data_IF_210186665184
#
_entry.id   IF_210186665184
#
_cell.length_a   1.000
_cell.length_b   1.000
_cell.length_c   1.000
_cell.angle_alpha   90.00
_cell.angle_beta   90.00
_cell.angle_gamma   90.00
#
_symmetry.space_group_name_H-M   'P 1'
#
loop_
_entity.id
_entity.type
_entity.pdbx_description
1 polymer ?
#
# COMPACT_ATOMS: atom_id res chain seq x y z
N UNK A 1 -63.21 6.56 53.47
CA UNK A 1 -62.82 5.73 52.35
C UNK A 1 -61.05 5.71 52.80
N UNK A 2 -60.38 4.98 53.10
CA UNK A 2 -59.02 4.88 53.20
C UNK A 2 -58.49 3.92 52.29
N UNK A 3 -57.30 4.06 51.52
CA UNK A 3 -56.66 2.91 50.09
C UNK A 3 -56.31 1.79 50.64
N UNK A 4 -56.39 0.87 49.97
CA UNK A 4 -55.82 -0.35 49.97
C UNK A 4 -55.18 -0.75 48.66
N UNK A 5 -53.81 -0.96 48.99
CA UNK A 5 -52.93 -1.26 47.39
C UNK A 5 -53.20 -2.77 48.15
N UNK A 6 -52.92 -3.47 46.42
CA UNK A 6 -52.30 -5.13 46.41
C UNK A 6 -51.24 -4.98 46.17
N UNK A 7 -49.54 -5.12 46.59
CA UNK A 7 -48.65 -5.72 46.28
C UNK A 7 -48.58 -6.95 45.91
N UNK A 8 -48.40 -7.18 44.18
CA UNK A 8 -47.55 -8.63 44.06
C UNK A 8 -46.40 -9.04 43.17
N UNK A 9 -45.52 -9.16 43.27
CA UNK A 9 -44.50 -9.93 42.35
C UNK A 9 -43.71 -8.80 40.88
N UNK A 10 -42.28 -9.07 41.81
CA UNK A 10 -41.50 -8.47 41.05
C UNK A 10 -40.84 -9.78 39.88
N UNK A 11 -41.13 -8.82 38.65
CA UNK A 11 -40.81 -9.77 37.91
C UNK A 11 -38.95 -9.38 36.91
N UNK A 12 -37.98 -9.70 37.64
CA UNK A 12 -37.10 -9.38 37.56
C UNK A 12 -36.94 -10.01 35.88
N UNK A 13 -37.06 -8.71 34.82
CA UNK A 13 -36.15 -8.65 33.16
C UNK A 13 -34.88 -8.87 33.40
N UNK A 14 -35.03 -11.23 32.98
CA UNK A 14 -33.95 -10.93 32.31
C UNK A 14 -33.52 -10.58 31.08
N UNK A 15 -32.73 -9.41 31.02
CA UNK A 15 -31.77 -8.73 29.88
C UNK A 15 -30.37 -9.04 29.64
N UNK A 16 -30.40 -9.85 28.91
CA UNK A 16 -28.93 -10.15 28.21
C UNK A 16 -28.62 -11.16 27.29
N UNK A 17 -29.10 -12.38 27.24
CA UNK A 17 -29.01 -13.01 26.13
C UNK A 17 -29.41 -12.85 24.58
N UNK A 18 -30.67 -12.20 24.35
CA UNK A 18 -31.26 -11.59 23.12
C UNK A 18 -30.03 -10.93 22.24
N UNK A 19 -29.62 -10.02 22.73
CA UNK A 19 -28.01 -9.42 21.73
C UNK A 19 -27.48 -9.94 21.26
N UNK A 20 -26.64 -10.55 22.06
CA UNK A 20 -25.32 -11.57 21.84
C UNK A 20 -25.97 -12.71 20.37
N UNK A 21 -27.02 -13.32 20.84
CA UNK A 21 -27.25 -14.41 19.87
C UNK A 21 -27.48 -13.66 18.30
N UNK A 22 -28.03 -13.00 18.32
CA UNK A 22 -27.85 -11.86 16.93
C UNK A 22 -27.30 -11.28 16.57
N UNK A 23 -26.10 -10.78 17.24
CA UNK A 23 -24.84 -10.57 16.29
C UNK A 23 -24.09 -11.94 15.58
N UNK A 24 -23.71 -12.73 16.43
CA UNK A 24 -23.22 -14.12 15.99
C UNK A 24 -24.16 -14.32 14.72
N UNK A 25 -25.30 -14.26 14.70
CA UNK A 25 -26.41 -14.51 13.22
C UNK A 25 -25.90 -13.55 12.28
N UNK A 26 -25.78 -12.62 12.85
CA UNK A 26 -24.70 -11.14 11.43
C UNK A 26 -23.40 -11.34 11.28
N UNK A 27 -22.89 -11.55 11.78
CA UNK A 27 -21.40 -12.03 11.51
C UNK A 27 -21.05 -13.41 10.42
N UNK A 28 -22.31 -14.44 10.70
CA UNK A 28 -22.30 -15.45 10.20
C UNK A 28 -22.61 -15.33 8.91
N UNK A 29 -24.03 -14.29 8.81
CA UNK A 29 -24.39 -13.67 7.23
C UNK A 29 -23.63 -12.56 6.78
N UNK A 30 -22.69 -12.16 7.48
CA UNK A 30 -21.90 -11.52 6.91
C UNK A 30 -20.84 -12.17 6.21
N UNK A 31 -20.24 -13.22 6.62
CA UNK A 31 -18.99 -13.99 6.15
C UNK A 31 -19.63 -14.81 4.75
N UNK A 32 -20.82 -15.57 4.94
CA UNK A 32 -21.41 -16.15 3.97
C UNK A 32 -21.81 -15.33 2.56
N UNK A 33 -21.90 -14.00 2.74
CA UNK A 33 -21.96 -12.62 2.18
C UNK A 33 -20.90 -12.48 1.02
N UNK A 34 -19.74 -12.63 2.32
CA UNK A 34 -17.99 -12.17 1.69
C UNK A 34 -17.83 -13.64 0.77
N UNK A 35 -18.40 -14.96 1.14
CA UNK A 35 -17.78 -15.87 0.41
C UNK A 35 -18.16 -15.95 -0.85
N UNK A 36 -20.05 -15.95 -0.75
CA UNK A 36 -20.49 -15.57 -2.54
C UNK A 36 -19.76 -14.69 -3.31
N UNK A 37 -19.78 -13.36 -2.68
CA UNK A 37 -18.88 -12.69 -3.79
C UNK A 37 -17.83 -13.20 -4.15
N UNK A 38 -16.76 -13.37 -3.22
CA UNK A 38 -15.33 -13.95 -3.46
C UNK A 38 -15.29 -14.94 -4.68
N UNK A 39 -16.53 -15.98 -4.35
CA UNK A 39 -16.76 -17.38 -5.16
C UNK A 39 -17.02 -16.39 -6.76
N UNK A 40 -17.92 -15.70 -7.17
CA UNK A 40 -18.75 -15.00 -8.37
C UNK A 40 -17.44 -14.67 -8.93
N UNK A 41 -16.46 -13.89 -8.19
CA UNK A 41 -15.27 -13.14 -8.74
C UNK A 41 -14.39 -14.25 -8.89
N UNK A 42 -14.35 -15.32 -8.26
CA UNK A 42 -13.05 -16.35 -8.71
C UNK A 42 -13.33 -17.36 -9.83
N UNK A 43 -14.94 -17.16 -9.80
CA UNK A 43 -15.39 -18.06 -11.38
C UNK A 43 -15.21 -16.82 -12.62
N UNK A 44 -14.95 -15.68 -12.22
CA UNK A 44 -14.40 -14.66 -13.15
C UNK A 44 -13.41 -15.12 -14.06
N UNK A 45 -12.33 -14.43 -12.57
CA UNK A 45 -11.43 -14.18 -12.63
C UNK A 45 -9.97 -15.40 -12.33
N UNK A 46 -9.37 -15.70 -12.82
CA UNK A 46 -8.06 -16.02 -12.40
C UNK A 46 -7.01 -15.35 -11.24
N UNK A 47 -6.68 -16.54 -10.63
CA UNK A 47 -5.83 -15.81 -9.71
C UNK A 47 -4.53 -14.82 -10.51
N UNK A 48 -4.02 -15.11 -11.18
CA UNK A 48 -2.81 -14.60 -12.16
C UNK A 48 -3.14 -14.74 -13.44
N UNK A 49 -3.77 -13.44 -14.26
CA UNK A 49 -4.07 -14.03 -15.69
C UNK A 49 -3.14 -14.71 -16.63
N UNK A 50 -3.17 -15.17 -17.62
CA UNK A 50 -2.49 -14.89 -19.02
C UNK A 50 -1.48 -13.64 -19.20
N UNK A 51 -0.65 -13.17 -20.33
CA UNK A 51 0.05 -11.76 -20.64
C UNK A 51 -1.41 -11.40 -21.71
N UNK A 52 -1.67 -10.06 -21.46
CA UNK A 52 -2.54 -9.43 -22.67
C UNK A 52 -1.85 -8.56 -23.11
N UNK A 53 -2.54 -8.45 -24.02
CA UNK A 53 -2.03 -7.05 -24.96
C UNK A 53 -2.76 -5.80 -23.94
N UNK A 54 -2.08 -4.87 -23.55
CA UNK A 54 -2.57 -3.71 -23.44
C UNK A 54 -3.68 -2.84 -23.51
N UNK A 55 -3.97 -3.36 -25.09
CA UNK A 55 -5.07 -2.96 -25.90
C UNK A 55 -6.97 -3.33 -25.64
N UNK A 56 -6.77 -4.37 -24.32
CA UNK A 56 -8.30 -5.45 -23.79
C UNK A 56 -8.36 -4.19 -22.78
N UNK A 57 -8.00 -2.97 -22.56
CA UNK A 57 -8.16 -1.94 -21.20
C UNK A 57 -9.50 -1.36 -21.94
N UNK A 58 -8.89 -1.30 -23.38
CA UNK A 58 -9.72 -0.48 -23.88
C UNK A 58 -11.40 -0.54 -23.93
N UNK A 59 -11.73 -2.08 -24.02
CA UNK A 59 -12.89 -2.77 -23.78
C UNK A 59 -14.07 -2.82 -22.72
N UNK A 60 -12.81 -2.67 -21.30
CA UNK A 60 -13.07 -2.64 -19.98
C UNK A 60 -13.62 -1.39 -19.70
N UNK A 61 -13.55 0.15 -20.09
CA UNK A 61 -14.33 0.96 -19.95
C UNK A 61 -14.84 1.92 -21.16
N UNK A 62 -16.38 2.10 -20.89
CA UNK A 62 -17.29 2.65 -21.85
C UNK A 62 -16.33 3.62 -22.61
N UNK A 63 -16.44 3.87 -24.06
CA UNK A 63 -16.35 4.37 -24.94
C UNK A 63 -16.08 6.26 -24.45
N UNK A 64 -17.45 6.57 -24.61
CA UNK A 64 -17.78 8.01 -23.50
C UNK A 64 -16.75 8.14 -22.61
N UNK A 65 -16.29 7.47 -21.66
CA UNK A 65 -15.28 7.65 -20.60
C UNK A 65 -14.30 8.36 -21.38
N UNK A 66 -13.97 9.40 -21.95
CA UNK A 66 -12.69 10.09 -22.81
C UNK A 66 -11.48 10.28 -21.58
N UNK A 67 -11.81 10.40 -20.17
CA UNK A 67 -10.61 10.30 -19.61
C UNK A 67 -9.84 8.63 -18.63
N UNK A 68 -10.70 8.41 -18.70
CA UNK A 68 -9.87 6.91 -18.92
C UNK A 68 -10.07 6.26 -20.74
N UNK A 69 -10.11 6.75 -21.33
CA UNK A 69 -9.65 6.36 -22.76
C UNK A 69 -8.20 7.18 -22.54
N UNK A 70 -8.10 8.33 -22.69
CA UNK A 70 -6.81 9.00 -22.34
C UNK A 70 -5.81 8.32 -21.62
N UNK A 71 -6.26 7.98 -20.65
CA UNK A 71 -5.07 7.49 -19.77
C UNK A 71 -4.60 5.53 -20.19
N UNK A 72 -5.47 5.29 -20.90
CA UNK A 72 -4.74 3.97 -21.26
C UNK A 72 -3.73 4.09 -22.60
N UNK A 73 -4.39 5.54 -23.40
CA UNK A 73 -3.34 5.79 -24.26
C UNK A 73 -2.09 6.38 -24.27
N UNK A 74 -1.61 6.94 -23.05
CA UNK A 74 -0.73 7.40 -22.32
C UNK A 74 0.11 6.21 -21.94
N UNK A 75 -0.67 5.54 -21.17
CA UNK A 75 -0.26 3.64 -20.60
C UNK A 75 0.39 3.22 -21.48
N UNK A 76 0.10 3.42 -22.69
CA UNK A 76 0.44 2.43 -23.73
C UNK A 76 1.30 2.84 -24.97
N UNK A 77 2.11 3.85 -24.76
CA UNK A 77 3.29 4.95 -24.88
C UNK A 77 4.13 4.41 -24.00
N UNK A 78 3.84 3.48 -22.99
CA UNK A 78 4.75 3.09 -21.88
C UNK A 78 4.80 1.63 -21.72
N UNK A 79 3.87 0.76 -21.57
CA UNK A 79 3.85 -0.62 -21.84
C UNK A 79 2.74 -1.37 -22.86
N UNK A 80 3.35 -2.34 -23.84
CA UNK A 80 2.58 -3.23 -24.46
C UNK A 80 1.50 -4.33 -23.93
N UNK A 81 2.18 -4.71 -23.00
CA UNK A 81 1.30 -6.16 -21.69
C UNK A 81 0.87 -5.83 -20.29
N UNK A 82 -0.12 -6.18 -20.81
CA UNK A 82 -0.93 -6.24 -18.98
C UNK A 82 -1.14 -7.53 -18.57
N UNK A 83 -0.83 -7.99 -17.09
CA UNK A 83 -0.86 -9.08 -16.88
C UNK A 83 -2.20 -8.70 -15.55
N UNK A 84 -3.63 -9.71 -15.32
CA UNK A 84 -4.44 -9.28 -14.02
C UNK A 84 -4.31 -9.83 -13.01
N UNK A 85 -4.53 -9.52 -11.69
CA UNK A 85 -5.02 -10.25 -10.49
C UNK A 85 -6.43 -10.26 -10.17
N UNK A 86 -6.78 -11.25 -9.38
CA UNK A 86 -7.92 -11.51 -9.09
C UNK A 86 -8.41 -10.43 -8.09
N UNK A 87 -9.71 -9.66 -8.30
CA UNK A 87 -9.69 -8.25 -6.79
C UNK A 87 -10.30 -8.78 -5.57
N UNK A 88 -9.91 -9.92 -4.96
CA UNK A 88 -10.08 -10.30 -3.71
C UNK A 88 -9.26 -10.10 -2.99
N UNK A 89 -8.80 -8.44 -2.78
CA UNK A 89 -7.78 -7.81 -1.59
C UNK A 89 -6.45 -7.98 -1.61
N UNK A 90 -6.10 -9.07 -1.78
CA UNK A 90 -4.60 -9.73 -2.11
C UNK A 90 -3.64 -9.51 -3.54
N UNK A 91 -4.25 -8.51 -4.06
CA UNK A 91 -3.48 -8.16 -5.63
C UNK A 91 -2.51 -7.98 -5.73
N UNK A 92 -2.21 -7.19 -4.89
CA UNK A 92 -1.04 -6.30 -4.54
C UNK A 92 0.30 -7.46 -4.59
N UNK A 93 -0.11 -7.85 -2.95
CA UNK A 93 1.12 -9.28 -3.08
C UNK A 93 1.17 -10.35 -4.05
N UNK A 94 -0.08 -10.10 -4.78
CA UNK A 94 0.16 -11.68 -5.53
C UNK A 94 0.77 -10.79 -6.72
N UNK A 95 0.48 -9.75 -7.77
CA UNK A 95 1.04 -9.15 -8.55
C UNK A 95 2.41 -8.77 -8.42
N UNK A 96 2.95 -8.14 -7.01
CA UNK A 96 4.45 -8.04 -6.55
C UNK A 96 5.39 -10.00 -6.99
N UNK A 97 4.32 -10.60 -6.16
CA UNK A 97 5.27 -12.12 -6.17
C UNK A 97 4.96 -12.82 -7.53
N UNK A 98 4.19 -12.47 -8.30
CA UNK A 98 4.44 -13.25 -9.39
C UNK A 98 5.58 -12.35 -10.67
N UNK A 99 5.32 -10.72 -10.42
CA UNK A 99 6.07 -9.97 -11.46
C UNK A 99 7.76 -10.21 -10.93
N UNK A 100 7.85 -9.76 -9.58
CA UNK A 100 8.77 -9.76 -9.25
C UNK A 100 10.14 -11.66 -9.20
N UNK A 101 8.98 -12.84 -9.36
CA UNK A 101 10.06 -14.15 -9.76
C UNK A 101 9.70 -14.27 -11.29
N UNK A 102 9.17 -13.48 -11.98
CA UNK A 102 9.12 -13.47 -13.54
C UNK A 102 10.26 -12.98 -13.29
N UNK A 103 10.61 -12.00 -13.10
CA UNK A 103 11.98 -11.01 -13.51
C UNK A 103 13.19 -11.36 -12.83
N UNK A 104 12.86 -12.46 -11.51
CA UNK A 104 14.29 -13.20 -11.47
C UNK A 104 15.07 -14.59 -12.55
N UNK A 105 13.89 -14.92 -13.67
CA UNK A 105 14.28 -15.98 -14.07
C UNK A 105 15.46 -15.54 -15.22
N UNK A 106 15.44 -14.05 -15.47
CA UNK A 106 16.52 -13.83 -16.30
C UNK A 106 17.85 -13.08 -15.71
N UNK A 107 17.94 -13.08 -14.26
CA UNK A 107 18.70 -12.54 -13.56
C UNK A 107 19.37 -13.31 -12.32
N UNK A 108 20.44 -14.44 -12.74
CA UNK A 108 20.57 -15.13 -11.91
C UNK A 108 21.62 -14.54 -10.50
N UNK A 109 21.72 -13.34 -10.72
CA UNK A 109 22.43 -13.05 -9.59
C UNK A 109 21.49 -12.25 -8.63
N UNK A 110 20.69 -11.43 -9.14
CA UNK A 110 19.53 -11.02 -8.31
C UNK A 110 18.62 -12.10 -7.33
N UNK A 111 18.41 -13.28 -8.46
CA UNK A 111 17.53 -14.44 -7.47
C UNK A 111 18.53 -15.02 -6.14
N UNK A 112 19.91 -15.28 -6.56
CA UNK A 112 20.73 -15.88 -5.59
C UNK A 112 21.06 -14.79 -4.30
N UNK A 113 20.58 -13.66 -4.02
CA UNK A 113 20.61 -12.35 -3.66
C UNK A 113 19.50 -12.41 -2.97
N UNK A 114 18.33 -12.22 -3.77
CA UNK A 114 16.74 -12.72 -3.16
C UNK A 114 16.23 -14.00 -2.81
N UNK A 115 16.76 -14.88 -3.03
CA UNK A 115 16.88 -16.32 -2.10
C UNK A 115 17.44 -16.33 -0.57
N UNK A 116 18.94 -15.68 -0.57
CA UNK A 116 19.68 -15.21 0.61
C UNK A 116 18.93 -14.78 1.51
N UNK A 117 18.10 -13.39 1.00
CA UNK A 117 17.35 -12.46 1.84
C UNK A 117 16.04 -13.27 2.43
N UNK A 118 15.22 -13.81 1.51
CA UNK A 118 14.33 -14.63 1.55
C UNK A 118 14.63 -16.23 2.86
N UNK A 119 15.12 -16.49 2.89
CA UNK A 119 16.04 -17.59 3.63
C UNK A 119 16.34 -17.02 5.03
N UNK A 120 17.14 -15.84 5.36
CA UNK A 120 17.07 -14.93 6.36
C UNK A 120 15.74 -14.52 6.99
N UNK A 121 14.55 -14.17 6.08
CA UNK A 121 13.52 -13.40 6.43
C UNK A 121 13.11 -13.77 7.83
N UNK A 122 12.79 -15.55 7.49
CA UNK A 122 12.24 -16.37 8.77
C UNK A 122 12.75 -16.10 9.79
N UNK A 123 14.14 -16.39 9.97
CA UNK A 123 15.18 -16.05 11.23
C UNK A 123 14.75 -14.39 11.99
N UNK A 124 14.91 -13.58 10.78
CA UNK A 124 14.66 -12.12 11.22
C UNK A 124 12.93 -12.23 11.85
N UNK A 125 12.24 -12.62 11.51
CA UNK A 125 10.36 -12.65 12.06
C UNK A 125 10.56 -13.30 12.92
N UNK A 126 11.00 -14.65 13.33
CA UNK A 126 10.94 -15.24 14.45
C UNK A 126 11.86 -14.69 16.35
N UNK A 127 12.67 -14.18 15.48
CA UNK A 127 13.77 -12.67 16.56
C UNK A 127 12.46 -11.66 17.19
N UNK A 128 11.35 -11.47 16.16
CA UNK A 128 10.58 -10.64 16.36
C UNK A 128 9.40 -10.82 16.98
N UNK A 129 9.16 -12.36 17.53
CA UNK A 129 8.13 -12.92 18.32
C UNK A 129 6.84 -13.12 17.33
N UNK A 130 7.11 -13.49 16.27
CA UNK A 130 6.62 -14.92 15.48
C UNK A 130 6.80 -15.64 15.80
N UNK A 131 5.80 -16.82 15.90
CA UNK A 131 5.78 -18.18 16.16
C UNK A 131 6.45 -18.79 15.14
N UNK A 132 7.27 -19.46 15.17
CA UNK A 132 8.30 -20.44 14.11
C UNK A 132 7.39 -21.38 13.16
N UNK A 133 6.87 -22.11 14.29
CA UNK A 133 5.71 -23.22 13.79
C UNK A 133 4.98 -22.73 12.79
N UNK A 134 4.25 -21.66 12.57
CA UNK A 134 3.25 -20.84 12.27
C UNK A 134 3.11 -20.33 11.07
N UNK A 135 4.90 -19.73 10.84
CA UNK A 135 5.34 -19.38 9.89
C UNK A 135 5.81 -19.75 8.73
N UNK A 136 6.68 -21.24 9.03
CA UNK A 136 7.20 -22.27 8.39
C UNK A 136 6.82 -22.94 7.03
N UNK A 137 5.45 -23.40 6.92
CA UNK A 137 5.11 -23.53 5.89
C UNK A 137 4.18 -22.41 4.69
N UNK A 138 4.15 -21.33 5.16
CA UNK A 138 4.66 -20.23 3.98
C UNK A 138 5.72 -19.43 3.93
N UNK A 139 6.66 -19.72 4.92
CA UNK A 139 7.91 -19.72 4.23
C UNK A 139 8.53 -21.16 3.41
N UNK A 140 8.24 -21.86 3.50
CA UNK A 140 8.85 -23.41 2.79
C UNK A 140 7.85 -22.70 1.58
N UNK A 141 6.50 -22.81 1.31
CA UNK A 141 5.87 -22.27 0.26
C UNK A 141 6.66 -21.06 -0.44
N UNK A 142 7.22 -20.19 -0.33
CA UNK A 142 8.13 -19.41 -1.13
C UNK A 142 9.36 -19.69 -1.48
N UNK A 143 10.63 -20.13 -0.40
CA UNK A 143 11.23 -20.82 -1.22
C UNK A 143 10.96 -21.93 -2.39
N UNK A 144 9.84 -22.62 -1.98
CA UNK A 144 9.48 -23.91 -3.07
C UNK A 144 9.40 -22.94 -4.11
N UNK A 145 8.83 -21.75 -4.46
CA UNK A 145 8.35 -21.33 -5.39
C UNK A 145 9.76 -20.46 -5.98
N UNK A 146 10.77 -19.93 -5.27
CA UNK A 146 12.27 -19.57 -5.60
C UNK A 146 12.73 -20.25 -5.92
N UNK A 147 12.97 -21.66 -5.98
CA UNK A 147 13.85 -22.33 -6.44
C UNK A 147 13.21 -23.35 -7.69
N UNK A 148 11.77 -23.09 -8.28
CA UNK A 148 11.61 -23.34 -9.40
C UNK A 148 11.79 -22.65 -10.05
N UNK A 149 12.43 -21.00 -10.10
CA UNK A 149 12.67 -20.10 -10.73
C UNK A 149 14.53 -20.58 -10.64
N UNK A 150 14.92 -20.84 -10.01
CA UNK A 150 16.49 -21.17 -9.83
C UNK A 150 16.90 -22.25 -10.98
N UNK A 151 15.76 -23.44 -10.78
CA UNK A 151 15.91 -24.63 -11.69
C UNK A 151 14.95 -24.05 -13.32
N UNK A 152 14.67 -22.78 -13.55
CA UNK A 152 14.77 -22.20 -15.05
C UNK A 152 13.60 -22.82 -15.93
N UNK A 153 12.42 -22.62 -14.63
CA UNK A 153 10.95 -23.32 -15.15
C UNK A 153 10.18 -22.30 -16.05
N UNK A 154 9.79 -22.68 -16.87
CA UNK A 154 8.92 -21.92 -17.76
C UNK A 154 7.86 -21.15 -17.11
N UNK A 155 8.01 -19.77 -17.52
CA UNK A 155 6.78 -18.56 -17.00
C UNK A 155 5.13 -19.45 -17.08
N UNK A 156 5.19 -20.27 -18.00
CA UNK A 156 3.78 -20.96 -18.04
C UNK A 156 3.55 -21.92 -16.69
N UNK A 157 4.81 -22.38 -16.48
CA UNK A 157 4.74 -23.43 -15.42
C UNK A 157 4.68 -22.41 -13.88
N UNK A 158 5.55 -21.46 -13.56
CA UNK A 158 5.62 -20.38 -12.37
C UNK A 158 3.91 -19.77 -12.61
N UNK A 159 3.62 -19.32 -13.52
CA UNK A 159 1.87 -19.37 -13.31
C UNK A 159 0.91 -19.99 -13.20
N UNK A 160 0.95 -21.40 -13.66
CA UNK A 160 0.26 -22.52 -13.08
C UNK A 160 0.72 -22.58 -11.70
N UNK A 161 1.78 -22.45 -11.25
CA UNK A 161 2.02 -22.82 -9.99
C UNK A 161 1.04 -20.98 -9.13
N UNK A 162 0.86 -20.07 -9.88
CA UNK A 162 0.63 -19.17 -9.14
C UNK A 162 -0.75 -19.44 -9.20
N UNK A 163 -1.33 -19.91 -9.94
CA UNK A 163 -2.80 -19.93 -10.23
C UNK A 163 -3.33 -21.63 -9.28
N UNK A 164 -2.79 -22.28 -8.45
CA UNK A 164 -2.92 -22.85 -7.76
C UNK A 164 -3.39 -22.26 -6.21
N UNK A 165 -4.79 -22.40 -5.91
CA UNK A 165 -5.07 -21.68 -4.77
C UNK A 165 -4.21 -21.86 -3.51
N UNK A 166 -4.15 -22.85 -2.74
CA UNK A 166 -3.30 -22.90 -1.86
C UNK A 166 -1.98 -22.59 -1.72
N UNK A 167 -0.83 -22.17 -3.13
CA UNK A 167 0.11 -22.25 -2.76
C UNK A 167 0.31 -20.49 -3.09
N UNK A 168 -0.69 -20.16 -4.16
CA UNK A 168 -0.66 -18.57 -3.84
C UNK A 168 -1.25 -17.69 -2.89
N UNK A 169 -1.66 -18.43 -2.30
CA UNK A 169 -2.30 -18.07 -0.82
C UNK A 169 -1.23 -17.61 0.48
N UNK A 170 -0.62 -19.44 0.64
CA UNK A 170 0.12 -19.72 1.14
C UNK A 170 1.55 -18.56 1.36
N UNK A 171 1.70 -17.70 -0.48
CA UNK A 171 2.60 -17.01 -0.48
C UNK A 171 2.44 -15.35 0.14
N UNK A 172 1.00 -15.23 -0.17
CA UNK A 172 0.28 -13.87 -0.06
C UNK A 172 0.51 -13.74 1.22
N UNK A 173 0.17 -15.02 2.44
CA UNK A 173 0.23 -14.88 3.54
C UNK A 173 1.68 -14.35 4.01
N UNK A 174 2.62 -15.42 3.41
CA UNK A 174 4.25 -14.69 3.94
C UNK A 174 4.61 -13.68 3.49
N UNK A 175 3.92 -12.87 2.64
CA UNK A 175 4.78 -11.45 2.02
C UNK A 175 3.72 -10.39 2.82
N UNK A 176 2.68 -10.74 3.33
CA UNK A 176 2.04 -9.68 4.67
C UNK A 176 2.68 -9.87 5.99
N UNK A 177 2.96 -11.01 6.21
CA UNK A 177 3.49 -11.15 7.71
C UNK A 177 5.61 -10.26 7.32
N UNK A 178 6.40 -10.81 5.84
CA UNK A 178 7.27 -9.58 5.80
C UNK A 178 6.79 -8.09 5.98
N UNK A 179 5.58 -7.83 5.45
CA UNK A 179 5.50 -6.45 5.44
C UNK A 179 5.08 -5.93 6.95
N UNK A 180 4.63 -6.82 7.36
CA UNK A 180 4.11 -6.91 9.41
C UNK A 180 5.73 -6.88 9.96
N UNK A 181 6.39 -7.47 9.50
CA UNK A 181 7.71 -7.21 10.28
C UNK A 181 8.44 -6.25 9.80
N UNK A 182 8.07 -6.10 8.94
CA UNK A 182 9.33 -4.71 8.16
C UNK A 182 8.63 -3.25 8.71
N UNK A 183 7.72 -3.18 9.20
CA UNK A 183 6.53 -2.07 9.87
C UNK A 183 7.24 -2.12 11.50
N UNK A 184 7.14 -3.03 11.62
CA UNK A 184 7.27 -3.35 13.25
C UNK A 184 8.67 -2.90 13.64
N UNK A 185 9.46 -3.47 12.93
CA UNK A 185 11.10 -3.17 13.26
C UNK A 185 11.51 -1.52 12.56
N UNK A 186 10.83 -0.97 11.87
CA UNK A 186 10.79 0.25 11.97
C UNK A 186 9.61 1.38 11.91
N UNK A 187 9.41 0.55 13.30
CA UNK A 187 7.94 1.17 13.82
C UNK A 187 8.12 2.55 14.35
N UNK A 188 8.69 3.43 14.51
CA UNK A 188 9.04 5.12 14.61
C UNK A 188 9.55 5.99 13.82
N UNK A 189 9.47 5.32 12.59
CA UNK A 189 9.79 5.27 10.91
C UNK A 189 7.97 5.78 10.73
N UNK A 190 7.14 4.53 10.88
CA UNK A 190 6.00 4.10 9.90
C UNK A 190 4.66 4.97 10.94
N UNK A 191 5.25 5.52 12.58
CA UNK A 191 3.66 5.73 13.57
C UNK A 191 3.37 6.78 12.71
N UNK A 192 4.24 7.71 12.08
CA UNK A 192 3.68 9.11 11.67
C UNK A 192 2.94 8.98 10.27
N UNK A 193 2.99 7.86 9.70
CA UNK A 193 2.15 7.44 8.49
C UNK A 193 0.65 6.41 8.71
N UNK A 194 0.38 6.36 10.19
CA UNK A 194 -0.50 5.85 10.49
C UNK A 194 -1.56 6.06 11.09
N UNK A 195 -2.97 6.54 9.91
CA UNK A 195 -3.81 7.16 10.68
C UNK A 195 -5.16 6.16 11.68
N UNK A 196 -5.43 7.30 12.66
CA UNK A 196 -6.78 6.76 13.70
C UNK A 196 -6.10 6.21 15.15
N UNK A 197 -4.44 6.89 15.08
CA UNK A 197 -4.25 7.41 16.56
C UNK A 197 -3.87 5.33 17.05
N UNK A 198 -3.81 4.95 16.23
CA UNK A 198 -3.29 2.93 16.51
C UNK A 198 -1.92 3.18 16.67
N UNK A 199 -1.41 2.38 17.11
CA UNK A 199 0.36 2.29 17.19
C UNK A 199 0.29 1.20 15.86
N UNK A 200 1.83 0.84 15.71
CA UNK A 200 2.51 0.13 14.66
C UNK A 200 2.07 -1.13 14.43
N UNK A 201 2.09 -1.79 15.58
CA UNK A 201 1.38 -3.50 15.88
C UNK A 201 0.06 -3.76 15.82
N UNK A 202 -0.78 -2.80 16.25
CA UNK A 202 -2.57 -2.51 15.93
C UNK A 202 -2.86 -2.70 14.69
N UNK A 203 -2.16 -1.50 13.68
CA UNK A 203 -2.40 -1.47 12.47
C UNK A 203 -2.19 -2.86 11.16
N UNK A 204 -0.83 -3.24 12.08
CA UNK A 204 -0.02 -4.44 11.54
C UNK A 204 -1.41 -5.64 11.28
N UNK A 205 -1.69 -5.78 12.84
CA UNK A 205 -2.66 -6.90 13.22
C UNK A 205 -3.93 -6.88 12.51
N UNK A 206 -4.48 -5.58 12.51
CA UNK A 206 -6.01 -5.16 11.80
C UNK A 206 -5.59 -4.78 9.78
N UNK A 207 -4.84 -4.42 9.55
CA UNK A 207 -4.77 -4.08 8.34
C UNK A 207 -3.98 -4.97 7.37
N UNK A 208 -2.74 -5.39 7.80
CA UNK A 208 -1.74 -5.85 7.60
C UNK A 208 -1.59 -7.56 7.13
N UNK A 209 -1.54 -8.02 8.25
CA UNK A 209 -1.35 -9.28 8.60
C UNK A 209 -3.12 -10.54 8.13
N UNK A 210 -3.80 -9.84 8.61
CA UNK A 210 -5.21 -10.67 7.68
C UNK A 210 -5.51 -10.75 6.48
N UNK A 211 -5.57 -12.17 5.73
CA UNK A 211 -5.97 -12.06 4.61
C UNK A 211 -6.94 -11.03 3.75
N UNK A 212 -7.19 -11.05 2.75
CA UNK A 212 -8.20 -9.90 2.08
C UNK A 212 -8.29 -8.72 2.27
N UNK A 213 -7.43 -8.01 2.97
CA UNK A 213 -7.65 -6.72 3.36
C UNK A 213 -6.63 -5.91 2.30
N UNK A 214 -7.14 -4.69 1.72
CA UNK A 214 -6.63 -3.92 0.56
C UNK A 214 -5.26 -3.57 1.39
N UNK A 215 -4.39 -3.25 0.05
CA UNK A 215 -2.99 -2.65 0.13
C UNK A 215 -3.00 -1.53 -0.09
N UNK A 216 -2.39 -0.16 0.76
CA UNK A 216 -1.89 1.12 0.34
C UNK A 216 -0.40 1.15 0.13
N UNK A 217 0.10 2.34 -0.07
CA UNK A 217 1.32 2.89 -0.13
C UNK A 217 2.10 2.23 0.93
N UNK A 218 1.84 2.24 2.09
CA UNK A 218 2.79 1.84 3.17
C UNK A 218 3.00 0.76 3.26
N UNK A 219 2.51 -0.37 2.65
CA UNK A 219 2.49 -1.95 2.60
C UNK A 219 3.50 -1.79 1.41
N UNK A 220 3.24 -1.11 0.53
CA UNK A 220 4.27 -1.25 -1.18
C UNK A 220 5.37 -0.88 -0.76
N UNK A 221 5.78 0.21 0.01
CA UNK A 221 7.43 0.94 0.25
C UNK A 221 7.62 -0.69 1.52
N UNK A 222 6.89 -1.11 2.20
CA UNK A 222 7.92 -1.61 3.41
C UNK A 222 8.17 -3.46 3.15
N UNK A 223 7.42 -3.36 1.95
CA UNK A 223 7.32 -5.06 1.57
C UNK A 223 8.51 -4.74 0.20
N UNK A 224 8.71 -3.80 -0.61
CA UNK A 224 10.11 -3.06 -1.01
C UNK A 224 11.27 -3.41 -0.41
N UNK A 225 10.98 -2.86 0.90
CA UNK A 225 12.23 -2.37 1.62
C UNK A 225 12.54 -3.90 2.66
N UNK A 226 11.63 -4.49 2.89
CA UNK A 226 12.04 -6.01 3.58
C UNK A 226 12.71 -6.65 2.75
N UNK A 227 12.16 -6.86 1.33
CA UNK A 227 13.01 -7.52 0.36
C UNK A 227 14.12 -6.53 -0.15
N UNK A 228 14.70 -5.84 0.11
CA UNK A 228 15.50 -4.94 -0.87
C UNK A 228 15.30 -5.21 -2.20
N UNK A 229 13.60 -4.80 -2.89
CA UNK A 229 13.89 -4.86 -4.10
C UNK A 229 13.43 -3.32 -4.64
N UNK A 230 13.72 -3.18 -6.18
CA UNK A 230 13.27 -1.68 -6.35
C UNK A 230 11.83 -2.14 -7.33
N UNK A 231 10.48 -1.63 -6.27
CA UNK A 231 9.57 -1.68 -7.73
C UNK A 231 9.74 -0.29 -8.52
N UNK A 232 10.49 -0.96 -9.69
CA UNK A 232 10.18 -0.14 -10.93
C UNK A 232 9.54 -0.87 -11.73
N UNK A 233 8.62 -0.52 -13.04
CA UNK A 233 8.10 -1.44 -14.14
C UNK A 233 7.16 -1.99 -13.46
N UNK A 234 6.73 -2.49 -12.15
CA UNK A 234 5.48 -3.10 -11.74
C UNK A 234 4.24 -2.17 -11.99
N UNK A 235 3.72 -1.96 -12.77
CA UNK A 235 2.39 -1.29 -12.70
C UNK A 235 1.85 -2.43 -12.33
N UNK A 236 1.53 -2.35 -11.04
CA UNK A 236 0.02 -3.15 -10.52
C UNK A 236 -1.17 -1.96 -10.68
N UNK A 237 -1.33 -2.24 -11.83
CA UNK A 237 -2.91 -1.96 -11.79
C UNK A 237 -3.82 -2.77 -10.66
N UNK A 238 -4.05 -2.53 -9.48
CA UNK A 238 -4.71 -2.99 -8.72
C UNK A 238 -5.86 -2.87 -9.16
N UNK A 239 -6.47 -3.45 -9.95
CA UNK A 239 -8.40 -3.38 -10.47
C UNK A 239 -9.05 -2.83 -9.46
N UNK A 240 -9.52 -1.42 -9.64
CA UNK A 240 -9.83 -0.60 -9.77
C UNK A 240 -11.19 -1.83 -8.92
N UNK A 241 -11.42 -1.86 -7.44
CA UNK A 241 -11.79 -2.71 -7.18
C UNK A 241 -13.69 -2.00 -7.58
N UNK A 242 -14.22 -3.44 -8.12
CA UNK A 242 -15.94 -3.45 -8.79
C UNK A 242 -16.57 -2.75 -7.99
N UNK A 243 -16.05 -2.17 -6.54
CA UNK A 243 -16.86 -1.96 -5.22
C UNK A 243 -17.78 -0.53 -5.72
N UNK A 244 -18.93 -0.57 -5.67
CA UNK A 244 -19.59 0.56 -5.92
C UNK A 244 -19.92 1.48 -4.81
N UNK A 245 -19.06 2.03 -3.84
CA UNK A 245 -19.16 2.18 -2.58
C UNK A 245 -17.96 3.47 -2.60
N UNK A 246 -16.73 3.59 -3.44
CA UNK A 246 -16.15 5.00 -3.22
C UNK A 246 -15.60 5.47 -4.60
N UNK A 247 -16.40 6.83 -5.03
CA UNK A 247 -15.68 7.56 -5.68
C UNK A 247 -14.42 8.28 -5.77
N UNK A 248 -13.77 8.15 -4.39
CA UNK A 248 -12.55 8.25 -4.70
C UNK A 248 -11.13 8.00 -4.82
N UNK A 249 -11.74 6.05 -4.82
CA UNK A 249 -10.70 5.05 -4.92
C UNK A 249 -9.90 4.93 -6.68
N UNK A 250 -11.22 5.40 -7.39
CA UNK A 250 -10.98 5.24 -9.02
C UNK A 250 -9.70 5.37 -9.61
N UNK A 251 -8.96 6.49 -9.06
CA UNK A 251 -7.84 7.24 -9.56
C UNK A 251 -6.20 7.11 -8.92
N UNK A 252 -6.18 6.18 -8.01
CA UNK A 252 -5.04 6.04 -7.26
C UNK A 252 -4.13 4.51 -7.86
N UNK A 253 -4.55 3.80 -8.38
CA UNK A 253 -3.66 3.22 -8.98
C UNK A 253 -3.17 3.05 -10.39
N UNK A 254 -2.46 4.55 -11.01
CA UNK A 254 -1.79 4.61 -12.01
C UNK A 254 -0.82 5.63 -12.44
N UNK A 255 -0.47 5.75 -11.19
CA UNK A 255 0.89 6.38 -10.74
C UNK A 255 2.07 6.10 -9.69
N UNK A 256 2.41 4.38 -10.17
CA UNK A 256 3.76 4.52 -9.28
C UNK A 256 4.55 4.23 -10.60
N UNK A 257 5.14 5.22 -11.08
CA UNK A 257 6.05 5.20 -11.72
C UNK A 257 6.75 6.99 -11.52
N UNK A 258 7.13 7.26 -10.20
CA UNK A 258 8.13 8.19 -10.01
C UNK A 258 9.48 7.20 -9.53
N UNK A 259 10.25 6.85 -9.64
CA UNK A 259 11.50 6.23 -8.98
C UNK A 259 11.35 7.48 -8.08
N UNK A 260 11.46 7.59 -6.61
CA UNK A 260 12.25 8.34 -5.39
C UNK A 260 14.00 8.38 -6.07
N UNK A 261 14.29 9.17 -6.51
CA UNK A 261 15.44 9.77 -6.66
C UNK A 261 16.51 9.43 -5.31
N UNK A 262 17.59 8.87 -5.77
CA UNK A 262 18.51 8.48 -4.90
C UNK A 262 19.42 10.05 -4.06
N UNK A 263 18.63 10.82 -4.48
CA UNK A 263 19.18 12.39 -4.24
C UNK A 263 18.17 13.28 -3.48
N UNK A 264 17.21 12.76 -3.01
CA UNK A 264 16.00 12.98 -1.98
C UNK A 264 16.11 13.23 -0.18
N UNK A 265 16.32 13.91 0.63
CA UNK A 265 16.40 13.42 1.76
C UNK A 265 15.52 14.39 2.49
N UNK A 266 15.18 13.16 3.72
CA UNK A 266 14.09 13.94 4.43
C UNK A 266 14.58 15.47 5.40
N UNK A 267 13.65 16.21 5.28
CA UNK A 267 14.16 17.36 6.64
C UNK A 267 14.27 16.69 7.72
N UNK A 268 15.30 16.43 8.37
CA UNK A 268 15.34 15.87 9.80
C UNK A 268 14.49 17.36 10.55
N UNK A 269 14.09 16.93 11.31
CA UNK A 269 13.24 17.93 12.14
C UNK A 269 14.77 18.06 13.62
N UNK A 270 14.63 19.27 13.85
CA UNK A 270 15.96 19.62 15.11
C UNK A 270 15.15 19.07 16.46
N UNK A 271 16.29 18.69 16.94
CA UNK A 271 16.23 17.85 18.42
C UNK A 271 15.15 18.94 19.22
N UNK A 272 14.59 18.11 19.66
CA UNK A 272 13.57 19.01 20.80
C UNK A 272 14.21 18.15 22.08
N UNK A 273 15.19 18.93 22.69
CA UNK A 273 15.51 18.60 24.18
C UNK A 273 14.67 19.10 25.10
N UNK A 274 14.26 18.28 26.56
CA UNK A 274 13.29 18.46 26.97
C UNK A 274 13.92 19.38 28.20
N UNK A 275 13.50 20.76 28.39
CA UNK A 275 13.34 21.44 30.27
C UNK A 275 12.68 22.90 29.75
N UNK A 276 12.03 23.43 30.53
CA UNK A 276 11.68 22.68 31.78
C UNK A 276 10.41 24.48 32.42
N UNK A 277 10.28 23.99 33.57
CA UNK A 277 8.64 24.17 34.31
C UNK A 277 8.89 25.77 34.71
N UNK A 278 7.87 26.45 34.48
CA UNK A 278 7.26 27.69 35.77
C UNK A 278 7.15 29.22 35.00
N UNK A 279 6.98 30.02 35.85
CA UNK A 279 5.29 30.62 35.34
C UNK A 279 5.24 32.25 34.85
N UNK A 280 4.11 32.37 34.47
CA UNK A 280 3.35 33.48 35.06
C UNK A 280 3.90 35.14 33.96
N UNK A 281 2.97 35.12 33.30
CA UNK A 281 2.58 36.63 33.00
C UNK A 281 1.34 37.18 32.36
N UNK A 282 0.22 37.19 32.95
CA UNK A 282 -0.77 38.36 32.75
C UNK A 282 -0.73 39.45 31.49
N UNK A 283 -1.47 39.54 30.80
CA UNK A 283 -1.69 41.01 30.10
C UNK A 283 -2.96 40.72 29.39
N UNK A 284 -3.79 41.29 29.97
CA UNK A 284 -5.39 41.45 29.40
C UNK A 284 -5.25 42.90 27.69
N UNK A 285 -6.01 42.34 26.81
CA UNK A 285 -6.06 42.90 25.70
C UNK A 285 -7.65 42.72 24.99
N UNK A 286 -8.64 43.16 25.06
CA UNK A 286 -9.91 42.98 24.86
C UNK A 286 -9.93 43.76 23.50
N UNK A 287 -10.41 43.24 22.72
CA UNK A 287 -11.21 44.06 21.51
C UNK A 287 -12.33 43.54 20.39
N UNK A 288 -13.75 43.21 20.74
CA UNK A 288 -14.77 42.89 20.65
C UNK A 288 -15.10 43.74 19.22
N UNK A 289 -15.33 43.68 17.79
CA UNK A 289 -16.56 43.68 16.99
C UNK A 289 -17.31 42.91 16.16
N UNK A 290 -18.03 42.73 15.93
CA UNK A 290 -18.93 41.98 15.63
C UNK A 290 -19.23 41.68 13.81
N UNK A 291 -20.11 41.16 13.53
CA UNK A 291 -19.81 40.57 11.92
C UNK A 291 -20.88 41.63 10.71
N UNK A 292 -20.42 41.96 9.54
CA UNK A 292 -21.20 42.28 8.52
C UNK A 292 -21.11 41.24 7.67
N UNK A 293 -22.67 40.95 7.22
CA UNK A 293 -23.16 40.49 5.83
C UNK A 293 -23.50 41.42 5.26
N UNK A 294 -22.89 41.15 3.83
CA UNK A 294 -23.79 41.76 2.56
C UNK A 294 -23.14 41.21 1.40
N UNK A 295 -24.48 40.51 0.70
CA UNK A 295 -24.21 40.05 -0.99
C UNK A 295 -23.79 41.07 -1.67
N UNK A 296 -23.50 40.67 -2.93
CA UNK A 296 -23.90 41.28 -4.18
C UNK A 296 -22.41 41.62 -5.30
N UNK A 297 -22.10 40.68 -6.04
CA UNK A 297 -21.88 41.31 -7.52
C UNK A 297 -20.57 41.29 -8.21
N UNK A 298 -19.94 40.71 -9.13
CA UNK A 298 -19.29 40.96 -10.39
C UNK A 298 -17.87 40.38 -10.33
N UNK A 299 -17.36 39.31 -11.44
CA UNK A 299 -16.12 38.81 -11.66
C UNK A 299 -14.97 39.67 -11.91
N UNK A 300 -13.43 39.10 -12.09
CA UNK A 300 -12.40 39.19 -12.76
C UNK A 300 -12.18 38.04 -13.37
N UNK A 301 -11.55 38.17 -14.45
CA UNK A 301 -10.66 36.80 -14.92
C UNK A 301 -9.41 36.82 -14.55
N UNK A 302 -9.72 35.39 -13.74
CA UNK A 302 -8.42 34.55 -13.39
C UNK A 302 -7.57 34.02 -14.36
N UNK A 303 -6.56 34.78 -14.66
CA UNK A 303 -4.93 34.47 -15.51
C UNK A 303 -4.98 33.23 -15.02
N UNK A 304 -4.09 32.16 -16.04
CA UNK A 304 -2.94 31.52 -15.93
C UNK A 304 -2.34 31.69 -15.03
N UNK A 305 -2.19 31.08 -14.01
CA UNK A 305 -1.09 30.60 -12.62
C UNK A 305 -0.03 29.38 -14.23
N UNK A 306 1.52 30.37 -13.39
CA UNK A 306 2.82 29.71 -14.07
C UNK A 306 2.93 28.22 -13.24
N UNK A 307 3.35 27.35 -14.67
CA UNK A 307 4.03 26.26 -13.97
C UNK A 307 5.09 26.55 -13.33
N UNK A 308 5.35 26.16 -12.16
CA UNK A 308 6.44 25.65 -11.35
C UNK A 308 7.54 25.11 -11.57
N UNK A 309 8.52 25.46 -12.74
CA UNK A 309 9.60 24.60 -13.49
C UNK A 309 10.27 24.00 -12.56
N UNK A 310 10.23 23.18 -12.11
CA UNK A 310 10.80 22.06 -10.85
C UNK A 310 12.27 21.60 -11.17
N UNK A 311 12.77 22.63 -11.76
CA UNK A 311 14.18 21.47 -11.67
C UNK A 311 15.27 22.99 -11.30
N UNK A 312 14.93 23.25 -9.93
CA UNK A 312 16.10 24.14 -9.23
C UNK A 312 16.91 23.00 -8.10
N UNK A 313 18.50 23.69 -7.75
CA UNK A 313 18.35 23.07 -6.39
C UNK A 313 17.60 23.75 -5.32
N UNK A 314 17.00 22.81 -4.19
CA UNK A 314 16.31 23.70 -3.18
C UNK A 314 14.88 23.40 -3.46
N UNK A 315 14.47 22.33 -4.33
CA UNK A 315 13.05 22.60 -4.46
C UNK A 315 12.57 21.62 -3.07
N UNK A 316 11.65 21.52 -2.74
CA UNK A 316 10.83 20.45 -1.87
C UNK A 316 9.53 20.13 -2.19
N UNK A 317 9.06 18.88 -1.96
CA UNK A 317 7.97 18.41 -1.70
C UNK A 317 7.74 17.11 -0.41
N UNK A 318 6.84 17.96 -0.01
CA UNK A 318 5.93 17.70 1.38
C UNK A 318 7.54 18.29 2.14
N UNK A 319 7.51 16.82 3.03
CA UNK A 319 8.84 16.72 3.93
C UNK A 319 10.27 16.96 3.43
N UNK A 320 10.37 16.72 1.99
CA UNK A 320 11.65 16.37 1.50
C UNK A 320 12.29 17.34 0.47
N UNK A 321 13.58 17.72 0.95
CA UNK A 321 14.28 18.40 0.21
C UNK A 321 15.35 17.89 -1.15
N UNK A 322 14.93 18.44 -2.17
CA UNK A 322 16.07 18.21 -3.05
C UNK A 322 17.57 19.03 -3.25
N UNK A 323 18.37 18.12 -3.09
CA UNK A 323 19.88 19.03 -3.10
C UNK A 323 20.76 19.28 -4.04
N UNK A 324 19.98 19.38 -5.30
CA UNK A 324 20.48 19.91 -6.74
C UNK A 324 21.61 19.41 -7.14
N UNK A 325 21.91 20.14 -8.47
CA UNK A 325 22.88 19.05 -9.10
C UNK A 325 24.52 19.97 -8.71
N UNK A 326 25.29 19.52 -7.78
CA UNK A 326 26.94 20.14 -7.54
C UNK A 326 27.24 20.86 -9.18
N UNK A 327 27.83 21.27 -9.27
CA UNK A 327 28.93 21.61 -10.50
C UNK A 327 29.77 20.43 -10.51
N UNK A 328 29.99 20.06 -11.69
CA UNK A 328 30.84 18.82 -12.04
C UNK A 328 32.30 19.67 -12.21
N UNK A 329 33.30 19.46 -11.11
CA UNK A 329 34.58 19.71 -10.59
C UNK A 329 35.36 19.45 -12.01
N UNK A 330 35.72 20.33 -12.86
CA UNK A 330 36.73 20.25 -14.04
C UNK A 330 38.12 19.91 -13.61
N UNK A 331 37.83 18.25 -13.76
CA UNK A 331 39.11 17.69 -13.63
C UNK A 331 40.56 18.55 -14.08
N UNK A 332 41.36 17.98 -13.18
CA UNK A 332 42.99 18.67 -13.86
C UNK A 332 43.07 19.03 -14.84
N UNK A 333 43.65 20.04 -15.66
CA UNK A 333 44.27 20.22 -16.76
C UNK A 333 45.17 19.66 -17.14
N UNK A 334 44.74 18.92 -18.57
CA UNK A 334 45.20 17.86 -19.18
C UNK A 334 46.76 18.85 -19.94
N UNK A 335 48.02 18.22 -19.49
CA UNK A 335 48.98 18.76 -20.02
C UNK A 335 49.03 18.18 -21.54
N UNK A 336 49.11 18.84 -22.57
CA UNK A 336 49.46 18.87 -23.97
C UNK A 336 50.33 18.34 -23.97
N UNK A 337 51.36 17.54 -24.46
CA UNK A 337 52.92 17.07 -25.42
C UNK A 337 52.90 17.69 -26.64
N UNK A 338 53.64 18.46 -26.53
CA UNK A 338 53.98 18.75 -28.19
C UNK A 338 54.60 17.86 -29.01
N UNK A 339 54.12 18.08 -29.85
CA UNK A 339 54.58 17.00 -31.45
C UNK A 339 56.07 17.09 -31.49
N UNK A 340 57.05 16.37 -31.57
CA UNK A 340 58.31 16.45 -32.33
C UNK A 340 58.30 17.21 -33.44
#
# INVERSE_FOLDING_TARGET
>A
MAAEEPQQQKQESLGSDSEGVNCLAYDEAIMAQQDRIQQEIAVQNPLVSERLELSVLYKEYAEDDNIYQQKIKDLHKKYSYIRKTRPDGNCFYRAFGFSHLEALLDDSKELQRFKAVSAKSKEDLVSQGFTEFTIEDFHNTFMDLIEQVEKRTSVADLLASFNDQSTSDYLVVYLRLLTSGHLQRESTFFEHFIEGGRTVKEFCQQEVEPMCKESDHIHIIALAQALSVSIQGMLVVSCVCACPCSAAARLAALCLAVPLPSRWVPLGLPPVHPQASLPGAVLRGSASWGPLLVSGVLLPALQPSPVPSLAGPGASMGIWKFLGDLPRDPGPPRLQAAPS
#
